data_IF_999649261103
#
_entry.id   IF_999649261103
#
_cell.length_a   1.000
_cell.length_b   1.000
_cell.length_c   1.000
_cell.angle_alpha   90.00
_cell.angle_beta   90.00
_cell.angle_gamma   90.00
#
_symmetry.space_group_name_H-M   'P 1'
#
loop_
_entity.id
_entity.type
_entity.pdbx_description
1 polymer ?
#
# COMPACT_ATOMS: atom_id res chain seq x y z
N UNK A 1 -81.52 -8.99 31.48
CA UNK A 1 -81.14 -10.01 31.52
C UNK A 1 -80.45 -10.55 30.42
N UNK A 2 -79.00 -11.41 30.24
CA UNK A 2 -77.76 -11.64 29.24
C UNK A 2 -77.97 -12.54 29.80
N UNK A 3 -77.72 -13.47 28.54
CA UNK A 3 -77.72 -14.73 29.01
C UNK A 3 -76.07 -14.83 28.93
N UNK A 4 -75.05 -15.70 30.11
CA UNK A 4 -73.57 -15.75 29.77
C UNK A 4 -73.59 -17.06 29.25
N UNK A 5 -73.35 -16.87 27.84
CA UNK A 5 -73.56 -18.38 27.21
C UNK A 5 -71.53 -18.15 26.27
N UNK A 6 -71.07 -19.25 27.09
CA UNK A 6 -69.99 -19.34 25.88
C UNK A 6 -68.21 -19.93 26.34
N UNK A 7 -68.37 -19.45 27.68
CA UNK A 7 -66.64 -19.34 28.41
C UNK A 7 -66.42 -20.88 28.66
N UNK A 8 -67.59 -21.71 29.37
CA UNK A 8 -67.45 -22.85 30.30
C UNK A 8 -67.30 -23.69 28.98
N UNK A 9 -67.55 -23.62 28.07
CA UNK A 9 -67.37 -24.79 27.09
C UNK A 9 -66.36 -25.27 26.18
N UNK A 10 -65.46 -24.18 26.53
CA UNK A 10 -63.97 -24.13 25.82
C UNK A 10 -63.04 -24.77 26.89
N UNK A 11 -63.32 -24.34 28.33
CA UNK A 11 -62.35 -24.78 29.53
C UNK A 11 -62.55 -26.11 29.41
N UNK A 12 -63.79 -27.13 29.28
CA UNK A 12 -64.30 -27.89 29.32
C UNK A 12 -62.99 -29.17 28.24
N UNK A 13 -63.13 -28.45 27.31
CA UNK A 13 -62.54 -29.03 25.99
C UNK A 13 -61.19 -29.13 25.93
N UNK A 14 -60.61 -28.28 26.66
CA UNK A 14 -59.00 -28.29 27.03
C UNK A 14 -58.41 -28.93 27.97
N UNK A 15 -59.63 -30.06 28.93
CA UNK A 15 -58.97 -31.03 30.06
C UNK A 15 -58.01 -32.28 29.59
N UNK A 16 -56.86 -32.40 29.80
CA UNK A 16 -56.23 -33.03 29.80
C UNK A 16 -55.93 -34.47 29.70
N UNK A 17 -57.68 -34.87 29.69
CA UNK A 17 -57.65 -36.68 30.32
C UNK A 17 -58.87 -36.80 29.03
N UNK A 18 -59.32 -36.45 28.06
CA UNK A 18 -59.48 -37.16 26.86
C UNK A 18 -58.45 -37.50 25.62
N UNK A 19 -59.36 -38.30 24.62
CA UNK A 19 -58.75 -39.34 24.16
C UNK A 19 -57.73 -38.34 22.90
N UNK A 20 -58.00 -36.94 22.61
CA UNK A 20 -57.57 -35.94 22.11
C UNK A 20 -56.77 -35.56 22.70
N UNK A 21 -56.41 -35.48 23.96
CA UNK A 21 -55.52 -34.36 24.87
C UNK A 21 -54.71 -35.36 25.15
N UNK A 22 -54.71 -36.46 25.05
CA UNK A 22 -53.64 -37.50 24.72
C UNK A 22 -52.63 -38.39 23.87
N UNK A 23 -53.18 -37.60 22.78
CA UNK A 23 -52.32 -37.77 21.59
C UNK A 23 -52.40 -36.13 21.41
N UNK A 24 -52.71 -35.33 21.34
CA UNK A 24 -51.70 -34.03 21.58
C UNK A 24 -50.58 -34.24 22.86
N UNK A 25 -50.89 -34.61 23.95
CA UNK A 25 -49.54 -34.88 24.42
C UNK A 25 -48.55 -35.97 24.31
N UNK A 26 -48.79 -37.04 23.72
CA UNK A 26 -47.84 -38.25 22.80
C UNK A 26 -47.50 -37.02 21.60
N UNK A 27 -48.20 -36.78 21.20
CA UNK A 27 -47.05 -35.81 19.94
C UNK A 27 -46.08 -34.78 20.67
N UNK A 28 -46.39 -34.18 21.51
CA UNK A 28 -45.71 -32.71 22.11
C UNK A 28 -44.31 -33.39 22.45
N UNK A 29 -44.43 -34.79 23.79
CA UNK A 29 -43.90 -34.84 24.22
C UNK A 29 -42.81 -35.85 23.46
N UNK A 30 -43.68 -36.65 22.59
CA UNK A 30 -42.65 -37.55 21.64
C UNK A 30 -42.23 -37.56 20.61
N UNK A 31 -42.73 -37.08 19.58
CA UNK A 31 -42.62 -36.55 18.38
C UNK A 31 -41.31 -34.94 18.27
N UNK A 32 -42.08 -33.79 18.98
CA UNK A 32 -41.50 -32.94 19.17
C UNK A 32 -40.01 -33.15 19.51
N UNK A 33 -39.72 -33.46 20.44
CA UNK A 33 -38.33 -33.78 20.89
C UNK A 33 -37.63 -33.72 19.49
N UNK A 34 -38.17 -35.34 19.29
CA UNK A 34 -37.46 -36.24 18.07
C UNK A 34 -37.28 -35.15 16.73
N UNK A 35 -38.13 -34.44 16.24
CA UNK A 35 -37.71 -33.49 15.42
C UNK A 35 -36.90 -32.58 15.31
N UNK A 36 -36.89 -32.04 16.39
CA UNK A 36 -35.93 -30.76 16.73
C UNK A 36 -34.60 -31.42 17.00
N UNK A 37 -34.38 -32.77 17.89
CA UNK A 37 -33.10 -33.75 18.04
C UNK A 37 -32.46 -33.55 16.12
N UNK A 38 -33.28 -34.32 15.76
CA UNK A 38 -32.92 -34.63 14.28
C UNK A 38 -32.97 -33.66 13.03
N UNK A 39 -33.72 -32.83 12.95
CA UNK A 39 -33.86 -31.31 12.33
C UNK A 39 -32.82 -30.47 12.49
N UNK A 40 -33.17 -29.98 13.38
CA UNK A 40 -32.12 -29.02 13.91
C UNK A 40 -30.50 -28.92 13.40
N UNK A 41 -29.95 -30.06 13.70
CA UNK A 41 -28.39 -30.40 13.29
C UNK A 41 -28.44 -30.07 12.08
N UNK A 42 -29.79 -30.80 11.26
CA UNK A 42 -29.70 -31.04 9.55
C UNK A 42 -30.12 -29.81 8.92
N UNK A 43 -30.64 -28.29 9.51
CA UNK A 43 -30.67 -27.14 9.38
C UNK A 43 -29.21 -26.51 9.56
N UNK A 44 -29.05 -26.78 10.15
CA UNK A 44 -27.60 -25.63 10.86
C UNK A 44 -26.22 -26.19 10.29
N UNK A 45 -26.43 -27.73 9.64
CA UNK A 45 -25.54 -28.49 8.75
C UNK A 45 -25.64 -27.35 7.20
N UNK A 46 -27.13 -27.01 6.96
CA UNK A 46 -27.40 -26.56 5.73
C UNK A 46 -27.37 -25.08 5.50
N UNK A 47 -27.68 -24.56 6.70
CA UNK A 47 -26.94 -22.94 6.94
C UNK A 47 -25.36 -22.55 6.88
N UNK A 48 -24.98 -23.46 8.14
CA UNK A 48 -23.60 -23.42 7.68
C UNK A 48 -22.71 -23.66 6.78
N UNK A 49 -22.83 -24.52 5.60
CA UNK A 49 -22.33 -24.64 4.15
C UNK A 49 -22.87 -23.51 3.38
N UNK A 50 -24.28 -23.06 3.62
CA UNK A 50 -24.72 -22.04 2.91
C UNK A 50 -23.81 -20.85 3.29
N UNK A 51 -23.44 -20.47 4.86
CA UNK A 51 -22.62 -19.39 5.13
C UNK A 51 -21.27 -19.09 4.52
N UNK A 52 -20.35 -20.47 4.59
CA UNK A 52 -19.71 -20.83 4.49
C UNK A 52 -18.91 -20.69 2.80
N UNK A 53 -20.13 -20.98 1.82
CA UNK A 53 -20.49 -20.39 0.15
C UNK A 53 -20.25 -19.03 0.32
N UNK A 54 -21.25 -18.19 0.74
CA UNK A 54 -21.39 -16.98 0.85
C UNK A 54 -20.58 -16.16 1.26
N UNK A 55 -19.92 -16.68 2.34
CA UNK A 55 -18.38 -15.45 2.95
C UNK A 55 -17.10 -16.10 2.56
N UNK A 56 -16.82 -17.24 1.54
CA UNK A 56 -15.88 -17.78 1.72
C UNK A 56 -15.74 -17.49 0.05
N UNK A 57 -16.58 -18.48 -0.71
CA UNK A 57 -16.28 -19.15 -2.09
C UNK A 57 -17.02 -17.84 -3.26
N UNK A 58 -17.97 -17.14 -2.39
CA UNK A 58 -18.65 -16.11 -3.38
C UNK A 58 -17.08 -14.74 -3.21
N UNK A 59 -16.69 -14.45 -2.50
CA UNK A 59 -15.51 -13.44 -2.48
C UNK A 59 -14.44 -14.05 -3.34
N UNK A 60 -14.20 -15.33 -3.27
CA UNK A 60 -12.85 -15.73 -3.94
C UNK A 60 -13.33 -16.02 -5.48
N UNK A 61 -14.29 -16.24 -5.64
CA UNK A 61 -14.69 -16.04 -7.48
C UNK A 61 -14.60 -15.15 -7.59
N UNK A 62 -14.96 -13.77 -6.86
CA UNK A 62 -15.31 -12.76 -6.96
C UNK A 62 -13.60 -12.25 -7.91
N UNK A 63 -13.05 -12.31 -6.44
CA UNK A 63 -11.12 -12.24 -6.77
C UNK A 63 -10.89 -12.72 -8.01
N UNK A 64 -10.94 -13.74 -7.96
CA UNK A 64 -10.47 -14.99 -9.27
C UNK A 64 -10.90 -14.15 -10.58
N UNK A 65 -12.13 -13.65 -10.78
CA UNK A 65 -12.65 -12.87 -11.90
C UNK A 65 -12.17 -11.51 -11.99
N UNK A 66 -12.19 -10.78 -11.12
CA UNK A 66 -11.34 -9.54 -11.10
C UNK A 66 -9.89 -9.69 -11.05
N UNK A 67 -9.07 -10.12 -10.48
CA UNK A 67 -7.84 -10.59 -10.83
C UNK A 67 -7.57 -11.25 -12.58
N UNK A 68 -8.30 -12.01 -12.90
CA UNK A 68 -8.02 -12.83 -14.03
C UNK A 68 -8.37 -11.79 -15.20
N UNK A 69 -9.23 -11.04 -14.86
CA UNK A 69 -10.34 -10.31 -16.54
C UNK A 69 -10.20 -8.47 -16.57
N UNK A 70 -9.96 -8.26 -15.16
CA UNK A 70 -9.85 -6.69 -15.00
C UNK A 70 -8.80 -6.29 -14.01
N UNK A 71 -8.05 -6.12 -13.61
CA UNK A 71 -6.86 -6.04 -12.68
C UNK A 71 -6.23 -6.00 -13.97
N UNK A 72 -4.90 -4.69 -13.84
CA UNK A 72 -4.22 -3.94 -14.85
C UNK A 72 -2.74 -4.47 -14.94
N UNK A 73 -2.31 -4.92 -15.64
CA UNK A 73 -0.30 -5.45 -15.76
C UNK A 73 0.09 -4.32 -15.18
N UNK A 74 1.39 -5.04 -14.18
CA UNK A 74 2.38 -3.63 -13.62
C UNK A 74 3.56 -4.11 -13.83
N UNK A 75 4.15 -3.13 -14.49
CA UNK A 75 5.39 -3.48 -15.07
C UNK A 75 6.47 -2.59 -13.81
N UNK A 76 7.39 -3.08 -13.26
CA UNK A 76 8.56 -2.43 -12.65
C UNK A 76 9.91 -2.59 -13.40
N UNK A 77 10.36 -1.06 -13.50
CA UNK A 77 11.52 -1.06 -13.87
C UNK A 77 13.15 -0.61 -12.80
N UNK A 78 13.99 -1.52 -12.60
CA UNK A 78 14.79 -1.67 -11.49
C UNK A 78 15.81 -0.88 -11.91
N UNK A 79 16.00 0.39 -11.48
CA UNK A 79 17.23 0.75 -11.54
C UNK A 79 18.28 0.75 -10.24
N UNK A 80 19.57 0.53 -10.89
CA UNK A 80 20.85 0.73 -9.58
C UNK A 80 21.83 2.43 -10.33
N UNK A 81 21.64 2.71 -8.60
CA UNK A 81 22.31 4.04 -9.04
C UNK A 81 23.77 4.22 -8.44
N UNK A 82 24.86 3.92 -8.22
CA UNK A 82 26.24 4.33 -7.45
C UNK A 82 27.01 5.62 -7.36
N UNK A 83 26.97 6.34 -6.33
CA UNK A 83 26.78 7.62 -6.12
C UNK A 83 28.17 7.38 -5.90
N UNK A 84 28.86 8.22 -6.64
CA UNK A 84 30.65 8.55 -6.68
C UNK A 84 30.72 10.20 -6.56
N UNK A 85 31.32 10.25 -5.30
CA UNK A 85 31.90 11.85 -5.17
C UNK A 85 32.98 11.68 -5.39
N UNK A 86 33.14 12.68 -6.86
CA UNK A 86 33.94 13.12 -7.54
C UNK A 86 35.14 13.77 -6.85
N UNK A 87 35.09 13.86 -5.73
CA UNK A 87 36.29 14.68 -4.94
C UNK A 87 37.68 14.16 -4.37
N UNK A 88 37.80 12.86 -4.80
CA UNK A 88 38.87 11.83 -4.76
C UNK A 88 39.96 12.42 -4.65
N UNK A 89 40.49 13.68 -5.65
CA UNK A 89 41.69 14.01 -5.97
C UNK A 89 42.24 14.84 -4.87
N UNK A 90 41.38 15.72 -4.10
CA UNK A 90 41.69 16.43 -3.37
C UNK A 90 42.07 16.42 -2.25
N UNK A 91 41.87 15.46 -1.28
CA UNK A 91 41.61 14.73 -0.12
C UNK A 91 42.81 13.91 0.23
N UNK A 92 43.81 13.13 -0.77
CA UNK A 92 44.58 12.23 -1.15
C UNK A 92 45.85 12.61 0.16
N UNK A 93 46.17 13.86 0.58
CA UNK A 93 47.32 14.46 1.07
C UNK A 93 46.69 14.34 2.80
N UNK A 94 45.66 14.95 2.86
CA UNK A 94 44.99 14.59 4.38
C UNK A 94 44.66 13.46 4.95
N UNK A 95 43.64 13.05 4.00
CA UNK A 95 43.12 11.93 4.31
C UNK A 95 43.50 10.29 4.98
N UNK A 96 45.11 10.88 4.75
CA UNK A 96 45.62 9.41 4.86
C UNK A 96 46.27 9.83 6.78
N UNK A 97 45.92 10.83 7.15
CA UNK A 97 45.22 11.19 8.86
C UNK A 97 44.24 10.89 9.41
N UNK A 98 42.92 11.27 8.31
CA UNK A 98 41.65 11.46 9.13
C UNK A 98 40.75 10.81 8.64
N UNK A 99 41.20 9.84 7.43
CA UNK A 99 40.84 8.53 6.54
C UNK A 99 40.55 7.30 7.30
N UNK A 100 41.21 7.24 8.84
CA UNK A 100 40.46 6.30 9.69
C UNK A 100 39.34 6.77 10.57
N UNK A 101 38.68 7.83 10.14
CA UNK A 101 37.22 8.37 10.74
C UNK A 101 36.27 8.47 9.95
N UNK A 102 36.88 9.18 8.47
CA UNK A 102 36.32 9.88 7.60
C UNK A 102 35.66 9.12 6.39
N UNK A 103 35.59 7.85 6.80
CA UNK A 103 34.88 6.54 5.61
C UNK A 103 33.41 6.49 5.44
N UNK A 104 32.51 7.46 5.85
CA UNK A 104 30.98 7.69 5.70
C UNK A 104 30.75 8.76 4.42
N UNK A 105 31.38 10.09 3.87
CA UNK A 105 31.00 10.91 3.01
C UNK A 105 30.11 10.36 1.66
N UNK A 106 30.68 9.14 1.24
CA UNK A 106 29.53 7.93 0.32
C UNK A 106 28.21 7.73 0.81
N UNK A 107 28.38 7.24 2.16
CA UNK A 107 27.62 6.86 2.81
C UNK A 107 26.76 8.11 2.61
N UNK A 108 26.53 9.07 3.08
CA UNK A 108 26.00 10.39 3.03
C UNK A 108 25.27 10.90 2.30
N UNK A 109 25.34 10.78 0.65
CA UNK A 109 25.35 11.07 -0.74
C UNK A 109 24.29 10.07 -0.76
N UNK A 110 24.24 8.43 -0.41
CA UNK A 110 23.28 7.78 -1.05
C UNK A 110 22.18 7.94 -0.23
N UNK A 111 22.32 8.31 1.09
CA UNK A 111 20.85 8.90 2.13
C UNK A 111 20.34 9.89 1.28
N UNK A 112 20.85 10.94 0.99
CA UNK A 112 20.67 12.24 0.45
C UNK A 112 20.08 12.42 -0.44
N UNK A 113 20.40 11.10 -1.53
CA UNK A 113 19.67 10.89 -2.95
C UNK A 113 18.39 9.97 -2.67
N UNK A 114 18.09 8.50 -1.43
CA UNK A 114 17.51 8.05 -1.51
C UNK A 114 16.11 9.22 -0.89
N UNK A 115 16.21 9.94 0.37
CA UNK A 115 15.50 11.45 0.83
C UNK A 115 14.99 12.36 -0.36
N UNK A 116 15.96 12.60 -1.25
CA UNK A 116 15.35 13.55 -2.32
C UNK A 116 14.26 12.51 -3.43
N UNK A 117 14.73 11.64 -3.56
CA UNK A 117 13.78 10.74 -4.48
C UNK A 117 12.42 10.94 -4.07
N UNK A 118 12.66 10.73 -2.70
CA UNK A 118 10.94 10.68 -1.60
C UNK A 118 10.50 12.23 -1.51
N UNK A 119 11.31 13.46 -2.38
CA UNK A 119 10.50 14.50 -1.51
C UNK A 119 9.63 14.80 -2.51
N UNK A 120 8.75 16.30 -1.95
CA UNK A 120 7.85 16.50 -3.18
C UNK A 120 8.49 17.69 -4.23
N UNK A 121 9.74 17.64 -4.33
CA UNK A 121 10.77 18.26 -5.39
C UNK A 121 10.77 17.63 -6.33
N UNK A 122 11.32 16.38 -6.22
CA UNK A 122 11.49 15.65 -7.48
C UNK A 122 10.19 15.26 -7.76
N UNK A 123 9.52 15.25 -7.16
CA UNK A 123 7.95 14.58 -7.87
C UNK A 123 6.90 15.90 -8.28
N UNK A 124 6.80 16.96 -8.12
CA UNK A 124 7.28 18.26 -8.97
C UNK A 124 7.89 18.33 -10.27
N UNK A 125 9.29 17.75 -10.30
CA UNK A 125 9.94 18.21 -11.57
C UNK A 125 9.76 17.09 -12.15
N UNK A 126 9.39 15.71 -11.99
CA UNK A 126 8.98 14.80 -12.67
C UNK A 126 7.48 15.33 -13.08
N UNK A 127 6.72 15.66 -12.73
CA UNK A 127 4.98 15.83 -13.31
C UNK A 127 5.52 17.19 -14.51
N UNK A 128 6.72 18.16 -14.41
CA UNK A 128 6.91 18.92 -15.02
C UNK A 128 7.65 18.18 -16.39
N UNK A 129 8.16 17.27 -16.46
CA UNK A 129 9.26 17.02 -16.99
C UNK A 129 8.50 15.42 -17.83
N UNK A 130 8.24 14.58 -17.25
CA UNK A 130 7.72 13.51 -17.98
C UNK A 130 5.77 13.29 -17.58
N UNK A 131 5.06 14.28 -17.34
CA UNK A 131 3.69 14.33 -16.88
C UNK A 131 3.00 13.09 -16.36
N UNK A 132 3.59 13.03 -15.20
CA UNK A 132 3.14 12.01 -14.24
C UNK A 132 1.68 11.43 -14.22
N UNK A 133 0.85 12.42 -14.09
CA UNK A 133 -0.50 12.39 -13.84
C UNK A 133 -0.77 11.90 -14.83
N UNK A 134 -0.31 12.30 -16.47
CA UNK A 134 -1.18 12.05 -17.13
C UNK A 134 -1.04 10.38 -18.02
N UNK A 135 0.43 9.75 -17.57
CA UNK A 135 1.11 8.31 -17.45
C UNK A 135 -0.23 7.57 -16.46
N UNK A 136 -0.35 8.18 -15.14
CA UNK A 136 -0.85 7.45 -14.20
C UNK A 136 -2.74 7.58 -14.38
N UNK A 137 -2.94 8.37 -14.96
CA UNK A 137 -4.59 8.44 -15.59
C UNK A 137 -4.83 7.54 -16.69
N UNK A 138 -3.29 7.38 -17.35
CA UNK A 138 -3.75 6.50 -18.92
C UNK A 138 -5.14 4.98 -18.66
N UNK A 139 -6.10 5.18 -19.90
CA UNK A 139 -7.26 3.93 -19.76
C UNK A 139 -6.23 2.67 -19.85
N UNK A 140 -4.69 2.19 -19.79
CA UNK A 140 -4.05 1.07 -19.15
C UNK A 140 -4.61 0.69 -17.20
N UNK A 141 -4.66 1.87 -17.38
CA UNK A 141 -5.05 1.71 -15.56
C UNK A 141 -6.21 0.91 -15.08
N UNK A 142 -6.54 0.02 -14.29
CA UNK A 142 -7.78 -0.57 -13.69
C UNK A 142 -8.14 0.72 -13.10
N UNK A 143 -9.70 0.67 -12.88
CA UNK A 143 -10.74 2.16 -12.58
C UNK A 143 -10.03 2.43 -10.86
N UNK A 144 -10.17 1.36 -10.15
CA UNK A 144 -9.32 0.96 -8.58
C UNK A 144 -7.64 1.80 -8.25
N UNK A 145 -7.03 1.90 -9.44
CA UNK A 145 -5.73 2.29 -9.32
C UNK A 145 -5.12 2.92 -10.13
N UNK A 146 -6.39 3.78 -10.88
CA UNK A 146 -5.70 4.46 -11.67
C UNK A 146 -5.73 6.14 -10.73
N UNK A 147 -4.77 6.84 -11.32
CA UNK A 147 -4.99 7.89 -10.63
C UNK A 147 -5.86 9.43 -11.25
N UNK A 148 -7.15 10.10 -10.45
CA UNK A 148 -7.51 11.02 -10.64
C UNK A 148 -6.90 12.38 -11.05
N UNK A 149 -6.60 12.47 -12.30
CA UNK A 149 -6.30 13.55 -12.59
C UNK A 149 -6.32 15.35 -12.15
N UNK A 150 -7.53 15.47 -11.66
CA UNK A 150 -7.93 16.39 -10.83
C UNK A 150 -8.04 16.60 -9.30
N UNK A 151 -7.29 15.32 -8.39
CA UNK A 151 -6.77 15.52 -7.71
C UNK A 151 -5.55 16.79 -6.93
N UNK A 152 -5.72 16.90 -5.30
CA UNK A 152 -4.44 17.90 -4.86
C UNK A 152 -2.95 17.34 -5.28
N UNK A 153 -2.15 18.12 -5.21
CA UNK A 153 -0.62 18.07 -5.03
C UNK A 153 -0.23 17.00 -3.81
N UNK A 154 -0.76 16.87 -2.46
CA UNK A 154 -0.73 16.27 -1.36
C UNK A 154 -0.97 14.54 -1.64
N UNK A 155 -2.34 14.15 -2.84
CA UNK A 155 -3.11 13.07 -3.25
C UNK A 155 -1.75 12.66 -4.21
N UNK A 156 -1.44 13.61 -5.15
CA UNK A 156 -0.77 13.14 -6.31
C UNK A 156 0.82 12.56 -5.74
N UNK A 157 1.39 13.40 -4.59
CA UNK A 157 2.74 12.79 -4.40
C UNK A 157 2.43 11.33 -3.06
N UNK A 158 1.23 11.57 -2.69
CA UNK A 158 1.06 10.23 -2.03
C UNK A 158 1.13 8.77 -3.03
N UNK A 159 0.31 9.19 -3.96
CA UNK A 159 -0.22 7.93 -5.40
C UNK A 159 1.26 8.16 -5.75
N UNK A 160 2.20 9.00 -6.12
CA UNK A 160 3.82 8.88 -6.71
C UNK A 160 4.48 7.88 -5.24
N UNK A 161 4.71 8.70 -4.43
CA UNK A 161 5.43 7.29 -2.99
C UNK A 161 4.93 5.96 -3.36
N UNK A 162 3.41 5.41 -3.51
CA UNK A 162 3.15 4.37 -3.70
C UNK A 162 3.83 3.78 -4.70
N UNK A 163 4.27 4.06 -6.05
CA UNK A 163 4.26 3.47 -7.36
C UNK A 163 5.65 3.42 -7.09
N UNK A 164 6.90 4.10 -6.20
CA UNK A 164 8.20 3.71 -6.55
C UNK A 164 8.94 3.19 -4.70
N UNK A 165 9.62 2.64 -5.21
CA UNK A 165 10.34 1.76 -3.64
C UNK A 165 11.66 1.72 -4.38
N UNK A 166 12.42 3.20 -3.30
CA UNK A 166 13.76 3.71 -2.96
C UNK A 166 14.80 3.15 -2.04
N UNK A 167 15.41 2.88 -1.81
CA UNK A 167 16.48 2.44 -0.66
C UNK A 167 17.81 2.63 -0.85
N UNK A 168 19.16 2.74 0.18
CA UNK A 168 20.21 3.22 -0.22
C UNK A 168 20.76 1.77 0.46
N UNK A 169 21.55 0.71 -0.11
CA UNK A 169 22.25 -0.35 0.05
C UNK A 169 23.90 0.26 0.63
N UNK A 170 23.71 0.36 1.97
CA UNK A 170 25.20 1.18 2.84
C UNK A 170 26.25 -0.13 2.25
N UNK A 171 26.10 -1.52 2.59
CA UNK A 171 26.96 -1.99 2.50
C UNK A 171 27.53 -2.34 0.85
N UNK A 172 26.59 -2.29 -0.27
CA UNK A 172 27.08 -2.28 -1.47
C UNK A 172 27.15 -0.93 -1.90
N UNK A 173 26.56 0.42 -0.96
CA UNK A 173 26.95 1.86 -1.63
C UNK A 173 26.26 1.98 -2.96
N UNK A 174 25.10 1.13 -2.56
CA UNK A 174 24.24 1.29 -4.52
C UNK A 174 22.87 1.93 -3.57
N UNK A 175 22.33 2.66 -4.40
CA UNK A 175 20.45 3.34 -4.21
C UNK A 175 19.77 2.10 -5.30
N UNK A 176 19.49 1.72 -4.61
CA UNK A 176 18.19 0.56 -5.88
C UNK A 176 16.82 1.60 -5.68
N UNK A 177 16.35 1.72 -6.95
CA UNK A 177 15.14 2.36 -7.18
C UNK A 177 14.16 1.45 -7.86
N UNK A 178 13.28 1.46 -7.34
CA UNK A 178 11.38 0.24 -8.42
C UNK A 178 10.85 1.67 -8.65
N UNK A 179 10.79 1.43 -10.00
CA UNK A 179 8.99 2.38 -10.34
C UNK A 179 8.33 1.29 -10.89
N UNK A 180 6.95 1.85 -10.77
CA UNK A 180 6.24 0.99 -11.24
C UNK A 180 5.25 1.66 -12.15
N UNK A 181 5.02 1.21 -13.18
CA UNK A 181 3.68 1.91 -14.08
C UNK A 181 3.01 1.07 -15.20
N UNK A 182 2.05 1.14 -15.63
CA UNK A 182 1.35 -0.10 -16.63
C UNK A 182 1.88 0.34 -17.98
N UNK A 183 2.71 0.67 -18.48
CA UNK A 183 3.22 0.81 -19.26
C UNK A 183 5.04 0.70 -19.15
N UNK A 184 5.75 -0.63 -19.82
CA UNK A 184 7.19 -0.61 -19.59
C UNK A 184 8.02 0.02 -19.84
N UNK A 185 7.67 1.16 -20.94
CA UNK A 185 8.23 2.26 -21.29
C UNK A 185 8.07 3.53 -20.56
N UNK A 186 6.58 3.88 -20.15
CA UNK A 186 6.55 4.55 -18.81
C UNK A 186 7.20 4.43 -18.14
N UNK A 187 7.27 3.01 -17.12
CA UNK A 187 8.53 2.74 -16.10
C UNK A 187 10.06 3.34 -16.45
N UNK A 188 10.00 2.14 -17.19
CA UNK A 188 11.86 2.73 -18.04
C UNK A 188 11.93 4.87 -18.04
N UNK A 189 11.07 5.05 -18.12
CA UNK A 189 11.36 6.78 -18.84
C UNK A 189 11.27 7.46 -17.52
N UNK A 190 9.83 7.05 -16.61
CA UNK A 190 9.80 7.89 -15.06
C UNK A 190 11.11 7.47 -14.20
N UNK A 191 12.02 5.98 -14.74
CA UNK A 191 13.14 5.54 -13.84
C UNK A 191 14.34 6.42 -14.36
N UNK A 192 14.35 6.70 -15.70
CA UNK A 192 15.52 7.33 -16.10
C UNK A 192 15.62 8.75 -15.76
N UNK A 193 14.49 9.38 -15.81
CA UNK A 193 14.33 10.61 -15.47
C UNK A 193 14.95 11.16 -13.70
N UNK A 194 14.32 10.00 -12.81
CA UNK A 194 14.32 10.43 -12.16
C UNK A 194 15.98 10.24 -11.35
N UNK A 195 16.40 9.32 -12.15
CA UNK A 195 18.14 9.04 -12.27
C UNK A 195 18.92 10.40 -12.55
N UNK A 196 18.33 11.00 -14.00
CA UNK A 196 19.00 12.48 -14.09
C UNK A 196 18.97 13.44 -13.14
N UNK A 197 17.46 13.43 -12.53
CA UNK A 197 17.61 14.74 -11.60
C UNK A 197 18.26 14.48 -10.47
N UNK A 198 18.36 13.05 -9.79
CA UNK A 198 19.39 12.79 -8.98
C UNK A 198 20.90 13.22 -9.48
N UNK A 199 21.45 13.01 -10.22
CA UNK A 199 22.57 13.22 -10.95
C UNK A 199 22.76 14.98 -10.92
N UNK A 200 21.71 15.30 -11.38
CA UNK A 200 21.30 17.18 -11.34
C UNK A 200 21.86 17.56 -9.93
N UNK A 201 21.18 17.13 -8.80
CA UNK A 201 21.21 17.22 -7.37
C UNK A 201 22.27 17.54 -7.02
N UNK A 202 22.74 15.71 -7.06
CA UNK A 202 24.62 15.46 -6.85
C UNK A 202 25.31 16.45 -7.09
N UNK A 203 25.45 16.89 -8.42
CA UNK A 203 26.38 17.84 -8.99
C UNK A 203 25.98 19.01 -8.27
N UNK A 204 24.85 19.43 -8.29
CA UNK A 204 24.67 21.02 -7.84
C UNK A 204 25.33 21.08 -6.25
N UNK A 205 25.11 19.92 -5.21
CA UNK A 205 25.21 20.22 -4.04
C UNK A 205 27.32 19.88 -4.15
N UNK A 206 27.61 19.70 -4.77
CA UNK A 206 29.49 19.08 -5.37
C UNK A 206 29.68 20.46 -5.61
N UNK A 207 29.25 21.12 -6.40
CA UNK A 207 29.47 22.78 -7.11
C UNK A 207 29.35 23.63 -5.72
N UNK A 208 27.83 23.97 -5.19
CA UNK A 208 27.79 24.48 -3.89
C UNK A 208 29.21 24.50 -3.29
N UNK A 209 29.20 23.26 -2.71
CA UNK A 209 30.75 22.88 -1.45
C UNK A 209 31.87 23.21 -1.98
N UNK A 210 31.92 23.50 -3.33
CA UNK A 210 33.56 23.99 -4.20
C UNK A 210 33.51 25.33 -3.94
N UNK A 211 32.72 26.19 -4.47
CA UNK A 211 32.48 27.44 -4.04
C UNK A 211 32.52 28.14 -2.95
N UNK A 212 31.68 27.09 -1.40
CA UNK A 212 31.80 27.88 -0.45
C UNK A 212 33.61 27.69 -0.04
N UNK A 213 34.10 26.51 -0.11
CA UNK A 213 34.90 26.21 -0.18
C UNK A 213 36.16 27.24 -0.53
N UNK A 214 36.18 27.64 -1.60
CA UNK A 214 37.29 28.71 -2.06
C UNK A 214 37.10 30.12 -1.73
N UNK A 215 35.90 30.45 -0.71
CA UNK A 215 35.55 31.80 -0.20
C UNK A 215 35.86 31.72 1.14
N UNK A 216 36.27 31.01 1.79
CA UNK A 216 36.79 31.10 3.24
C UNK A 216 38.19 31.45 3.44
N UNK A 217 39.18 31.45 2.51
CA UNK A 217 40.48 31.89 2.95
C UNK A 217 40.64 33.35 2.81
N UNK A 218 40.26 34.56 2.98
CA UNK A 218 40.27 35.88 2.71
C UNK A 218 40.72 36.80 3.92
N UNK A 219 40.35 36.20 5.19
CA UNK A 219 39.65 37.04 6.48
C UNK A 219 40.87 36.90 8.12
N UNK A 220 41.27 35.57 7.59
CA UNK A 220 42.53 35.09 8.52
C UNK A 220 43.53 35.88 8.56
N UNK A 221 44.27 36.94 7.91
CA UNK A 221 45.65 36.70 7.45
C UNK A 221 46.22 38.41 8.09
N UNK A 222 45.21 39.13 9.16
CA UNK A 222 46.04 40.48 9.54
C UNK A 222 46.88 40.17 11.00
N UNK A 223 48.18 39.72 10.91
CA UNK A 223 48.85 39.90 12.29
C UNK A 223 49.16 40.83 12.79
N UNK A 224 48.11 41.27 14.46
CA UNK A 224 48.41 42.00 14.95
C UNK A 224 49.55 42.71 14.88
N UNK A 225 49.93 43.51 15.08
CA UNK A 225 51.87 44.33 15.66
C UNK A 225 51.24 44.99 16.53
#
# INVERSE_FOLDING_TARGET
>A
MSPRFGKDHLTRMMRDDGPAGRALLFLKERIVPVLQERLLPILQLGVSRLLFVGIVIVPSVLAIIYYGFWASDRYVSTSLMTVRTSDSQLVSTFDGLLGSLGGQTGLVDGYVVEEYIQSHEIARKLQESVDLRSIYSADEADYWSRLDPDVTFEDFFSYYLSRIDVYFDSEANVVHLDVQAYRPADAQRIAAEIARLSDDMVNRISEQSRTDAVEVPAEEGTPAQ
#
